data_IF_340807201354
#
_entry.id   IF_340807201354
#
_cell.length_a   1.000
_cell.length_b   1.000
_cell.length_c   1.000
_cell.angle_alpha   90.00
_cell.angle_beta   90.00
_cell.angle_gamma   90.00
#
_symmetry.space_group_name_H-M   'P 1'
#
loop_
_entity.id
_entity.type
_entity.pdbx_description
1 polymer ?
#
# COMPACT_ATOMS: atom_id res chain seq x y z
N UNK A 1 12.54 26.07 79.16
CA UNK A 1 13.56 25.79 79.69
C UNK A 1 14.79 27.26 79.43
N UNK A 2 15.01 28.34 80.50
CA UNK A 2 15.28 29.76 80.37
C UNK A 2 17.15 29.55 79.99
N UNK A 3 17.22 29.87 78.62
CA UNK A 3 18.68 29.74 78.16
C UNK A 3 19.11 30.72 78.59
N UNK A 4 18.72 31.98 79.61
CA UNK A 4 19.62 32.89 80.07
C UNK A 4 20.22 31.95 81.42
N UNK A 5 20.05 31.02 81.86
CA UNK A 5 20.20 30.46 82.71
C UNK A 5 21.32 29.25 82.86
N UNK A 6 21.90 29.01 81.34
CA UNK A 6 22.86 27.96 81.01
C UNK A 6 24.63 29.03 80.93
N UNK A 7 25.29 28.00 81.18
CA UNK A 7 27.06 28.41 81.41
C UNK A 7 27.08 28.79 80.09
N UNK A 8 28.28 29.52 80.04
CA UNK A 8 28.75 30.06 78.43
C UNK A 8 28.78 28.56 77.81
N UNK A 9 29.75 27.58 78.46
CA UNK A 9 30.26 26.02 78.19
C UNK A 9 29.35 25.47 77.70
N UNK A 10 28.04 25.44 78.50
CA UNK A 10 27.30 24.47 78.06
C UNK A 10 26.18 24.89 76.89
N UNK A 11 26.50 26.39 76.49
CA UNK A 11 25.65 26.56 75.26
C UNK A 11 26.86 26.57 74.53
N UNK A 12 28.31 26.71 74.51
CA UNK A 12 28.99 26.11 73.00
C UNK A 12 28.63 24.58 73.19
N UNK A 13 28.68 23.59 73.96
CA UNK A 13 28.31 22.65 73.83
C UNK A 13 27.36 22.20 72.96
N UNK A 14 26.15 22.58 73.73
CA UNK A 14 24.94 22.45 72.83
C UNK A 14 25.06 23.24 70.89
N UNK A 15 25.78 24.05 70.86
CA UNK A 15 25.89 24.79 69.86
C UNK A 15 26.70 24.01 68.89
N UNK A 16 27.72 23.20 69.47
CA UNK A 16 28.52 22.43 68.46
C UNK A 16 27.47 21.00 68.07
N UNK A 17 26.96 20.61 69.01
CA UNK A 17 26.36 19.29 68.68
C UNK A 17 24.89 19.60 68.00
N UNK A 18 24.62 20.73 67.91
CA UNK A 18 23.44 21.46 67.02
C UNK A 18 24.07 21.24 65.27
N UNK A 19 25.06 21.82 65.58
CA UNK A 19 25.75 21.89 64.24
C UNK A 19 26.11 20.77 63.72
N UNK A 20 26.79 19.95 64.56
CA UNK A 20 27.13 18.25 63.97
C UNK A 20 25.93 17.76 63.57
N UNK A 21 24.64 17.93 64.52
CA UNK A 21 23.50 17.15 64.08
C UNK A 21 22.76 17.93 62.43
N UNK A 22 23.16 19.11 62.22
CA UNK A 22 22.38 19.83 60.69
C UNK A 22 23.48 19.30 59.97
N UNK A 23 24.88 19.22 60.24
CA UNK A 23 25.78 18.35 59.22
C UNK A 23 25.32 16.98 58.48
N UNK A 24 25.03 16.02 59.77
CA UNK A 24 24.47 14.50 59.81
C UNK A 24 23.03 14.65 58.76
N UNK A 25 22.47 15.62 59.38
CA UNK A 25 20.85 16.27 58.41
C UNK A 25 20.80 16.37 56.86
N UNK A 26 22.06 16.92 56.73
CA UNK A 26 22.58 17.27 55.53
C UNK A 26 23.07 16.43 54.52
N UNK A 27 23.89 15.54 55.30
CA UNK A 27 24.43 14.35 54.50
C UNK A 27 23.62 13.54 54.31
N UNK A 28 22.83 13.16 55.17
CA UNK A 28 20.94 12.19 54.64
C UNK A 28 20.50 12.63 53.63
N UNK A 29 20.04 14.32 53.02
CA UNK A 29 18.84 14.85 52.69
C UNK A 29 19.93 14.66 51.26
N UNK A 30 21.10 14.53 50.81
CA UNK A 30 21.69 14.21 49.87
C UNK A 30 21.57 12.91 49.36
N UNK A 31 22.01 12.35 50.07
CA UNK A 31 21.81 11.00 49.77
C UNK A 31 20.34 10.46 49.42
N UNK A 32 18.92 10.91 49.86
CA UNK A 32 17.91 10.93 49.55
C UNK A 32 18.07 11.31 48.60
N UNK A 33 18.51 12.74 47.80
CA UNK A 33 18.02 13.03 46.72
C UNK A 33 18.94 12.65 45.87
N UNK A 34 19.94 11.96 45.91
CA UNK A 34 20.88 11.13 44.63
C UNK A 34 19.86 10.01 44.85
N UNK A 35 19.37 8.75 45.69
CA UNK A 35 18.45 7.95 45.45
C UNK A 35 17.53 8.14 44.58
N UNK A 36 16.69 9.36 45.13
CA UNK A 36 15.39 9.65 44.09
C UNK A 36 15.42 9.96 42.86
N UNK A 37 16.63 10.47 42.25
CA UNK A 37 17.20 10.70 41.14
C UNK A 37 17.55 9.81 40.66
N UNK A 38 18.53 8.18 40.26
CA UNK A 38 18.33 7.24 40.21
C UNK A 38 16.89 6.54 40.23
N UNK A 39 16.05 6.54 41.15
CA UNK A 39 14.71 6.01 40.67
C UNK A 39 13.87 6.43 40.07
N UNK A 40 13.92 8.28 40.00
CA UNK A 40 13.07 8.80 38.67
C UNK A 40 13.55 8.35 37.31
N UNK A 41 15.17 8.24 37.35
CA UNK A 41 15.37 7.64 35.54
C UNK A 41 15.28 6.18 35.92
N UNK A 42 15.25 5.25 36.48
CA UNK A 42 14.85 3.62 36.31
C UNK A 42 13.35 3.93 35.72
N UNK A 43 12.52 4.81 36.48
CA UNK A 43 11.14 4.95 36.33
C UNK A 43 11.09 5.58 34.93
N UNK A 44 11.85 6.66 34.54
CA UNK A 44 11.81 6.61 33.27
C UNK A 44 12.22 5.74 31.95
N UNK A 45 13.08 4.97 32.04
CA UNK A 45 13.44 4.16 31.16
C UNK A 45 11.95 2.76 31.00
N UNK A 46 12.22 2.62 32.19
CA UNK A 46 10.72 1.06 32.38
C UNK A 46 9.48 2.08 31.66
N UNK A 47 8.80 3.31 31.61
CA UNK A 47 8.32 3.69 30.97
C UNK A 47 8.21 4.57 29.67
N UNK A 48 9.43 4.45 28.85
CA UNK A 48 10.32 4.59 27.85
C UNK A 48 10.18 2.88 26.97
N UNK A 49 10.32 2.29 27.33
CA UNK A 49 9.84 0.80 27.19
C UNK A 49 8.68 -0.03 27.16
N UNK A 50 7.67 0.45 28.23
CA UNK A 50 6.17 0.18 28.02
C UNK A 50 5.86 1.19 26.98
N UNK A 51 6.13 2.66 26.43
CA UNK A 51 5.54 3.31 25.17
C UNK A 51 5.92 2.14 24.01
N UNK A 52 7.30 1.65 23.70
CA UNK A 52 7.86 1.08 22.45
C UNK A 52 7.00 -0.28 22.49
N UNK A 53 6.55 -1.16 23.82
CA UNK A 53 5.84 -2.39 23.61
C UNK A 53 4.06 -1.99 22.82
N UNK A 54 3.94 -0.99 24.03
CA UNK A 54 2.17 -0.16 23.12
C UNK A 54 2.33 -0.24 21.77
N UNK A 55 3.56 0.45 21.43
CA UNK A 55 3.46 1.13 19.64
C UNK A 55 3.67 -0.23 18.94
N UNK A 56 4.60 -1.08 19.42
CA UNK A 56 4.61 -2.85 18.57
C UNK A 56 3.28 -3.01 18.70
N UNK A 57 2.53 -3.62 19.53
CA UNK A 57 1.39 -4.37 19.80
C UNK A 57 0.42 -3.46 19.31
N UNK A 58 0.33 -1.87 18.73
CA UNK A 58 -0.84 -1.43 18.06
C UNK A 58 -0.12 -1.97 16.42
N UNK A 59 0.78 -1.66 16.29
CA UNK A 59 1.11 -2.15 14.57
C UNK A 59 0.54 -3.59 14.51
N UNK A 60 0.91 -4.79 15.26
CA UNK A 60 0.37 -6.09 14.79
C UNK A 60 -1.36 -6.07 15.13
N UNK A 61 -1.99 -5.60 15.73
CA UNK A 61 -3.07 -5.36 15.90
C UNK A 61 -3.62 -4.58 14.41
N UNK A 62 -2.90 -3.98 14.29
CA UNK A 62 -3.55 -3.17 12.77
C UNK A 62 -3.25 -3.87 11.49
N UNK A 63 -2.11 -4.97 11.51
CA UNK A 63 -1.97 -5.79 10.72
C UNK A 63 -3.21 -7.15 10.64
N UNK A 64 -3.49 -7.90 11.70
CA UNK A 64 -4.87 -8.97 12.41
C UNK A 64 -5.67 -7.96 11.61
N UNK A 65 -6.19 -6.45 11.63
CA UNK A 65 -7.46 -6.41 11.33
C UNK A 65 -7.38 -5.92 10.11
N UNK A 66 -6.34 -5.81 8.57
CA UNK A 66 -6.50 -5.80 7.75
C UNK A 66 -6.41 -7.54 7.13
N UNK A 67 -6.19 -8.33 8.06
CA UNK A 67 -6.13 -10.06 7.50
C UNK A 67 -7.81 -10.24 7.76
N UNK A 68 -8.01 -10.13 8.91
CA UNK A 68 -8.98 -10.06 8.74
C UNK A 68 -10.56 -9.60 7.96
N UNK A 69 -10.54 -8.15 7.86
CA UNK A 69 -11.44 -7.55 6.57
C UNK A 69 -10.89 -8.10 5.29
N UNK A 70 -9.79 -8.80 5.19
CA UNK A 70 -9.62 -9.91 3.99
C UNK A 70 -10.52 -11.02 4.27
N UNK A 71 -10.29 -12.19 4.93
CA UNK A 71 -11.33 -12.99 5.25
C UNK A 71 -12.47 -12.91 4.66
N UNK A 72 -13.09 -11.50 5.97
CA UNK A 72 -14.66 -11.01 5.98
C UNK A 72 -14.85 -10.97 4.12
N UNK A 73 -14.23 -10.09 3.92
CA UNK A 73 -14.43 -10.06 1.56
C UNK A 73 -14.19 -11.42 1.59
N UNK A 74 -13.60 -12.30 1.14
CA UNK A 74 -13.61 -13.56 0.67
C UNK A 74 -14.48 -14.42 0.72
N UNK A 75 -15.33 -14.14 2.38
CA UNK A 75 -16.60 -15.06 2.74
C UNK A 75 -17.37 -14.64 2.00
N UNK A 76 -17.70 -13.31 1.68
CA UNK A 76 -18.93 -12.31 1.26
C UNK A 76 -18.85 -12.40 -0.27
N UNK A 77 -17.99 -13.11 -1.05
CA UNK A 77 -17.62 -13.15 -2.15
C UNK A 77 -18.16 -14.87 -2.73
N UNK A 78 -18.40 -15.52 -1.69
CA UNK A 78 -18.55 -17.14 -2.07
C UNK A 78 -19.79 -16.95 -3.09
N UNK A 79 -19.76 -17.29 -4.32
CA UNK A 79 -20.93 -17.53 -5.35
C UNK A 79 -21.90 -18.39 -4.57
N UNK A 80 -23.13 -18.21 -4.07
CA UNK A 80 -24.28 -18.82 -4.37
C UNK A 80 -24.33 -19.86 -5.77
N UNK A 81 -23.70 -21.44 -5.66
CA UNK A 81 -23.50 -22.30 -6.93
C UNK A 81 -25.24 -22.91 -6.75
N UNK A 82 -25.90 -21.94 -7.25
CA UNK A 82 -26.94 -22.87 -8.46
C UNK A 82 -26.19 -23.92 -9.50
N UNK A 83 -26.18 -25.47 -9.23
CA UNK A 83 -25.83 -26.27 -10.31
C UNK A 83 -27.34 -25.98 -11.41
N UNK A 84 -26.38 -25.42 -12.67
CA UNK A 84 -27.05 -25.82 -13.48
C UNK A 84 -26.54 -26.53 -14.42
N UNK A 85 -27.19 -27.77 -15.26
CA UNK A 85 -25.92 -28.80 -16.24
C UNK A 85 -25.64 -28.44 -17.69
N UNK A 86 -24.46 -28.83 -17.86
CA UNK A 86 -23.50 -28.76 -18.88
C UNK A 86 -24.22 -29.42 -20.22
N UNK A 87 -24.95 -28.59 -20.81
CA UNK A 87 -24.95 -28.93 -22.15
C UNK A 87 -23.71 -27.98 -23.57
N UNK A 88 -22.70 -28.84 -24.25
CA UNK A 88 -21.87 -28.75 -25.10
C UNK A 88 -23.08 -28.34 -26.08
N UNK A 89 -22.96 -27.30 -26.99
CA UNK A 89 -22.62 -26.96 -28.31
C UNK A 89 -21.64 -26.04 -28.66
N UNK A 90 -21.09 -26.41 -30.02
CA UNK A 90 -20.35 -25.94 -30.92
C UNK A 90 -21.07 -25.36 -31.45
N UNK A 91 -20.45 -23.75 -31.85
CA UNK A 91 -20.80 -22.67 -32.97
C UNK A 91 -20.19 -21.35 -33.08
N UNK A 92 -19.79 -20.95 -34.17
CA UNK A 92 -19.26 -19.52 -34.19
C UNK A 92 -20.10 -18.25 -34.19
N UNK A 93 -20.97 -18.74 -32.88
CA UNK A 93 -22.11 -17.40 -32.37
C UNK A 93 -21.06 -16.62 -31.08
N UNK A 94 -19.81 -17.10 -30.45
CA UNK A 94 -19.21 -16.72 -29.23
C UNK A 94 -18.59 -15.26 -29.32
N UNK A 95 -18.27 -14.92 -30.12
CA UNK A 95 -17.84 -13.51 -30.61
C UNK A 95 -18.84 -12.40 -30.53
N UNK A 96 -20.19 -12.75 -30.68
CA UNK A 96 -21.15 -11.30 -29.82
C UNK A 96 -22.17 -11.67 -28.92
N UNK A 97 -21.44 -12.95 -27.86
CA UNK A 97 -22.07 -13.27 -26.64
C UNK A 97 -21.08 -12.32 -25.85
N UNK A 98 -20.23 -12.05 -26.27
CA UNK A 98 -18.99 -11.26 -25.08
C UNK A 98 -18.49 -9.91 -25.41
N UNK A 99 -19.23 -9.30 -25.88
CA UNK A 99 -19.67 -8.06 -26.05
C UNK A 99 -20.27 -7.21 -25.13
N UNK A 100 -21.40 -8.04 -24.63
CA UNK A 100 -22.52 -8.31 -23.72
C UNK A 100 -21.59 -8.48 -22.26
N UNK A 101 -20.78 -9.59 -22.24
CA UNK A 101 -19.93 -9.47 -21.19
C UNK A 101 -19.08 -7.96 -20.52
N UNK A 102 -18.07 -7.87 -21.50
CA UNK A 102 -17.69 -6.68 -20.93
C UNK A 102 -18.17 -5.13 -21.78
N UNK A 103 -19.44 -5.38 -21.56
CA UNK A 103 -19.88 -4.15 -22.10
C UNK A 103 -19.23 -3.13 -22.74
N UNK A 104 -18.18 -3.81 -23.68
CA UNK A 104 -17.54 -2.67 -24.02
C UNK A 104 -18.07 -1.45 -24.86
N UNK A 105 -18.72 -1.70 -25.88
CA UNK A 105 -19.33 -0.21 -26.40
C UNK A 105 -19.58 0.99 -25.21
N UNK A 106 -20.18 0.46 -23.82
CA UNK A 106 -20.49 1.44 -23.37
C UNK A 106 -19.57 2.30 -22.29
N UNK A 107 -18.34 1.74 -22.32
CA UNK A 107 -17.23 2.61 -21.32
C UNK A 107 -15.99 2.70 -22.63
N UNK A 108 -15.23 3.74 -22.01
CA UNK A 108 -13.70 3.84 -22.60
C UNK A 108 -13.04 2.95 -22.24
N UNK A 109 -12.05 2.13 -23.68
CA UNK A 109 -11.00 1.12 -23.31
C UNK A 109 -9.71 2.19 -23.65
N UNK A 110 -9.06 1.70 -22.38
CA UNK A 110 -7.61 2.64 -22.38
C UNK A 110 -6.43 1.57 -22.57
N UNK A 111 -5.21 2.20 -22.73
CA UNK A 111 -3.85 1.17 -22.66
C UNK A 111 -3.26 1.98 -21.48
N UNK A 112 -2.79 1.85 -20.66
CA UNK A 112 -1.73 1.88 -19.87
C UNK A 112 -0.39 1.11 -19.82
N UNK A 113 0.10 1.45 -19.21
CA UNK A 113 2.18 0.45 -18.55
C UNK A 113 1.99 0.35 -17.34
N UNK A 114 2.79 -0.47 -17.22
CA UNK A 114 3.25 -0.97 -15.90
C UNK A 114 4.76 -1.24 -16.35
N UNK A 115 5.41 -1.09 -15.05
CA UNK A 115 7.13 -1.02 -14.85
C UNK A 115 7.46 -2.50 -15.08
N UNK A 116 8.85 -2.97 -15.29
CA UNK A 116 9.01 -4.46 -15.42
C UNK A 116 9.02 -4.94 -14.06
N UNK A 117 9.81 -4.35 -12.61
CA UNK A 117 9.78 -4.20 -11.30
C UNK A 117 8.22 -4.19 -10.62
N UNK A 118 7.22 -3.93 -11.39
CA UNK A 118 6.04 -3.96 -10.87
C UNK A 118 5.83 -5.76 -11.19
N UNK A 119 6.44 -6.60 -12.11
CA UNK A 119 6.34 -8.16 -11.83
C UNK A 119 6.26 -8.47 -10.83
N UNK A 120 7.22 -8.42 -10.64
CA UNK A 120 7.77 -9.12 -8.64
C UNK A 120 6.63 -8.45 -7.49
N UNK A 121 5.70 -7.72 -8.01
CA UNK A 121 4.94 -7.68 -6.86
C UNK A 121 3.64 -8.12 -7.49
N UNK A 122 3.12 -8.51 -8.52
CA UNK A 122 2.20 -8.81 -9.15
C UNK A 122 1.09 -9.23 -8.51
N UNK A 123 1.54 -10.26 -7.74
CA UNK A 123 0.41 -11.25 -7.01
C UNK A 123 0.12 -10.39 -5.82
N UNK A 124 0.11 -9.53 -4.99
CA UNK A 124 0.38 -8.21 -4.43
C UNK A 124 -0.88 -7.32 -5.12
N UNK A 125 -0.50 -7.06 -6.28
CA UNK A 125 -1.23 -6.15 -7.08
C UNK A 125 -3.12 -6.92 -7.41
N UNK A 126 -3.18 -8.09 -7.72
CA UNK A 126 -3.95 -9.05 -7.64
C UNK A 126 -5.05 -9.28 -6.77
N UNK A 127 -4.16 -9.52 -5.60
CA UNK A 127 -5.03 -9.51 -4.53
C UNK A 127 -5.44 -8.77 -3.82
N UNK A 128 -5.19 -7.60 -3.82
CA UNK A 128 -5.55 -6.48 -3.01
C UNK A 128 -6.04 -5.45 -4.21
N UNK A 129 -6.52 -6.15 -5.99
CA UNK A 129 -7.52 -5.18 -6.51
C UNK A 129 -7.28 -3.89 -6.96
N UNK A 130 -6.01 -3.94 -7.48
CA UNK A 130 -4.99 -2.46 -7.66
C UNK A 130 -3.87 -2.71 -8.61
N UNK A 131 -3.23 -1.59 -9.28
CA UNK A 131 -2.55 -1.53 -10.17
C UNK A 131 -2.19 -0.16 -10.04
N UNK A 132 -0.50 -0.22 -9.86
CA UNK A 132 0.33 1.16 -9.69
C UNK A 132 0.89 1.74 -11.19
N UNK A 133 0.37 3.46 -10.90
CA UNK A 133 1.20 3.95 -12.45
C UNK A 133 1.96 5.54 -11.27
N UNK A 134 2.44 6.45 -12.35
CA UNK A 134 3.24 7.19 -11.78
C UNK A 134 3.03 8.74 -12.48
N UNK A 135 2.84 9.58 -11.71
CA UNK A 135 2.35 11.14 -12.63
C UNK A 135 3.95 12.20 -12.45
N UNK A 136 4.81 12.16 -13.33
CA UNK A 136 6.29 12.86 -13.00
C UNK A 136 5.82 14.20 -14.18
N UNK A 137 6.00 15.14 -13.89
CA UNK A 137 5.99 16.59 -15.26
C UNK A 137 4.95 16.39 -15.51
N UNK A 138 3.70 16.09 -15.35
CA UNK A 138 2.21 16.36 -15.58
C UNK A 138 1.74 15.05 -17.17
N UNK A 139 3.22 14.21 -17.09
CA UNK A 139 2.72 13.67 -18.09
C UNK A 139 1.55 12.42 -18.13
N UNK A 140 0.82 11.89 -17.09
CA UNK A 140 -0.39 11.31 -16.24
C UNK A 140 -1.13 12.28 -15.74
N UNK A 141 -1.35 13.31 -15.62
CA UNK A 141 -2.24 14.08 -14.51
C UNK A 141 -3.12 14.03 -14.78
N UNK A 142 -3.58 13.40 -16.07
CA UNK A 142 -5.42 13.47 -16.40
C UNK A 142 -5.93 12.01 -16.20
N UNK A 143 -4.79 11.13 -15.45
CA UNK A 143 -5.39 9.81 -15.00
C UNK A 143 -6.39 10.10 -13.83
N UNK A 144 -6.51 10.95 -13.03
CA UNK A 144 -7.30 11.22 -12.12
C UNK A 144 -8.78 11.85 -12.35
N UNK A 145 -8.54 12.53 -13.73
CA UNK A 145 -9.58 13.12 -14.29
C UNK A 145 -10.45 12.50 -15.40
N UNK A 146 -9.52 11.74 -16.07
CA UNK A 146 -10.22 10.64 -17.15
C UNK A 146 -10.39 9.52 -17.31
N UNK A 147 -9.96 8.57 -16.54
CA UNK A 147 -10.17 7.13 -16.00
C UNK A 147 -11.51 7.03 -14.78
N UNK A 148 -12.11 6.55 -15.10
CA UNK A 148 -13.59 6.50 -14.48
C UNK A 148 -14.11 5.22 -13.93
N UNK A 149 -14.90 5.18 -13.14
CA UNK A 149 -15.17 3.51 -12.57
C UNK A 149 -16.38 3.04 -13.66
N UNK A 150 -15.81 1.94 -14.73
CA UNK A 150 -16.14 0.88 -15.24
C UNK A 150 -15.45 0.96 -16.61
N UNK A 151 -14.73 1.71 -16.83
CA UNK A 151 -13.95 1.79 -17.56
C UNK A 151 -12.89 0.50 -18.05
N UNK A 152 -12.02 -0.15 -19.02
CA UNK A 152 -11.46 -0.63 -19.05
C UNK A 152 -10.22 -0.30 -19.37
N UNK A 153 -9.42 -1.16 -18.83
CA UNK A 153 -7.71 -0.88 -19.24
C UNK A 153 -6.98 -2.00 -19.75
N UNK A 154 -6.41 -2.06 -21.00
CA UNK A 154 -5.50 -3.12 -21.30
C UNK A 154 -3.85 -2.59 -20.75
N UNK A 155 -3.56 -3.40 -20.28
CA UNK A 155 -2.46 -3.45 -19.13
C UNK A 155 -1.32 -4.03 -19.53
N UNK A 156 -0.15 -3.11 -20.01
CA UNK A 156 1.14 -3.66 -20.71
C UNK A 156 2.78 -3.22 -19.83
N UNK A 157 3.04 -4.63 -19.55
CA UNK A 157 4.33 -4.39 -19.31
C UNK A 157 5.66 -3.93 -20.07
N UNK A 158 6.29 -2.80 -20.02
CA UNK A 158 7.15 -2.32 -20.84
C UNK A 158 7.86 -3.58 -21.20
N UNK A 159 8.25 -3.60 -21.85
CA UNK A 159 9.47 -4.28 -22.53
C UNK A 159 9.07 -6.01 -22.98
N UNK A 160 8.08 -6.35 -22.44
CA UNK A 160 7.58 -8.00 -21.98
C UNK A 160 6.18 -7.86 -22.65
N UNK A 161 5.00 -7.50 -23.07
CA UNK A 161 3.68 -7.33 -23.41
C UNK A 161 2.40 -6.99 -22.61
N UNK A 162 1.47 -7.43 -23.33
CA UNK A 162 0.08 -7.09 -22.59
C UNK A 162 0.01 -8.56 -21.49
N UNK A 163 -0.60 -7.89 -20.25
CA UNK A 163 -0.57 -9.12 -19.32
C UNK A 163 -1.80 -9.39 -18.40
N UNK A 164 -3.05 -8.05 -19.07
CA UNK A 164 -3.90 -8.16 -18.01
C UNK A 164 -4.89 -7.57 -18.78
N UNK A 165 -6.14 -7.53 -18.48
CA UNK A 165 -7.16 -6.65 -18.92
C UNK A 165 -8.14 -6.07 -17.28
N UNK A 166 -8.34 -4.80 -17.29
CA UNK A 166 -8.76 -4.70 -16.05
C UNK A 166 -9.71 -3.79 -16.27
N UNK A 167 -10.97 -3.97 -15.22
CA UNK A 167 -11.77 -2.91 -15.21
C UNK A 167 -11.81 -2.02 -13.84
N UNK A 168 -11.78 -0.41 -14.04
CA UNK A 168 -11.98 0.42 -13.34
C UNK A 168 -13.00 0.33 -12.02
N UNK A 169 -12.86 0.05 -10.61
CA UNK A 169 -14.08 -0.65 -9.58
C UNK A 169 -14.26 0.97 -8.96
N UNK A 170 -13.21 1.97 -9.19
CA UNK A 170 -13.28 3.42 -8.12
C UNK A 170 -11.93 4.10 -8.83
N UNK A 171 -12.54 5.14 -8.87
CA UNK A 171 -11.59 6.90 -9.57
C UNK A 171 -10.00 6.78 -8.99
N UNK A 172 -9.56 6.82 -9.62
CA UNK A 172 -7.54 6.74 -9.41
C UNK A 172 -7.53 7.69 -8.41
N UNK A 173 -6.86 7.23 -7.33
CA UNK A 173 -6.04 8.15 -6.60
C UNK A 173 -4.62 8.22 -5.75
N UNK A 174 -4.09 9.19 -5.42
CA UNK A 174 -2.55 9.16 -5.08
C UNK A 174 -2.39 7.87 -3.80
N UNK A 175 -1.33 7.38 -3.99
CA UNK A 175 -1.06 6.20 -2.96
C UNK A 175 -0.90 6.67 -1.55
N UNK A 176 -1.14 6.12 -0.91
CA UNK A 176 -1.29 6.10 0.55
C UNK A 176 -0.02 5.32 1.37
N UNK A 177 0.19 5.84 2.52
CA UNK A 177 0.88 4.65 3.51
C UNK A 177 0.60 3.33 3.63
N UNK A 178 -1.00 3.14 3.46
CA UNK A 178 -1.79 1.94 3.67
C UNK A 178 -1.41 1.04 2.07
N UNK A 179 -1.06 1.42 1.09
CA UNK A 179 -0.76 0.57 -0.26
C UNK A 179 0.79 0.92 -0.27
N UNK A 180 1.35 1.81 0.30
CA UNK A 180 2.95 1.22 0.77
C UNK A 180 3.11 0.27 1.72
N UNK A 181 2.53 0.05 2.45
CA UNK A 181 2.76 -1.03 3.41
C UNK A 181 2.48 -2.58 2.54
N UNK A 182 1.90 -2.73 1.87
CA UNK A 182 1.95 -3.69 1.06
C UNK A 182 2.27 -3.97 0.08
N UNK A 183 3.16 -2.90 -0.49
CA UNK A 183 4.12 -2.96 -1.68
C UNK A 183 5.79 -3.34 -1.04
N UNK A 184 5.64 -2.88 -0.17
CA UNK A 184 7.33 -2.14 0.66
C UNK A 184 7.44 -2.71 2.08
N UNK A 185 8.37 -3.46 2.16
CA UNK A 185 9.15 -3.91 3.55
C UNK A 185 9.48 -1.87 4.20
N UNK A 186 9.82 -1.98 5.35
CA UNK A 186 10.13 -0.87 6.30
C UNK A 186 10.85 -0.18 5.67
N UNK A 187 12.07 -0.42 5.20
CA UNK A 187 13.36 0.15 4.26
C UNK A 187 12.89 0.55 3.27
N UNK A 188 12.83 -0.35 2.28
CA UNK A 188 11.92 0.23 1.14
C UNK A 188 11.04 1.20 0.92
N UNK A 189 10.06 1.49 1.92
CA UNK A 189 9.01 2.28 1.94
C UNK A 189 9.52 3.63 2.38
N UNK A 190 10.74 3.92 3.60
CA UNK A 190 11.32 4.61 3.62
C UNK A 190 12.32 5.67 2.04
N UNK A 191 12.96 4.85 1.11
CA UNK A 191 13.68 4.88 0.43
C UNK A 191 12.47 5.34 -0.98
N UNK A 192 11.46 5.14 -0.64
CA UNK A 192 10.46 5.39 -1.86
C UNK A 192 9.83 6.61 -1.38
N UNK A 193 9.73 6.87 0.04
CA UNK A 193 9.32 8.23 0.57
C UNK A 193 10.36 8.79 -0.25
N UNK A 194 11.13 9.18 0.04
CA UNK A 194 12.73 9.81 0.02
C UNK A 194 12.80 10.04 -1.92
N UNK A 195 12.51 8.70 -2.28
CA UNK A 195 12.30 9.61 -4.37
C UNK A 195 11.16 10.01 -4.41
N UNK A 196 10.09 9.98 -4.41
CA UNK A 196 8.93 10.58 -4.90
C UNK A 196 9.09 11.95 -4.45
N UNK A 197 10.16 12.35 -2.97
CA UNK A 197 10.11 13.56 -2.35
C UNK A 197 11.18 14.46 -3.34
N UNK A 198 12.65 13.17 -3.90
CA UNK A 198 13.81 14.11 -4.38
C UNK A 198 13.17 13.98 -5.82
N UNK A 199 12.54 13.29 -6.38
CA UNK A 199 12.50 12.81 -8.20
C UNK A 199 10.86 13.63 -8.35
N UNK A 200 10.02 14.47 -7.40
CA UNK A 200 8.96 15.12 -7.40
C UNK A 200 7.82 14.55 -8.44
N UNK A 201 7.59 13.65 -8.13
CA UNK A 201 6.23 12.82 -8.72
C UNK A 201 5.47 12.13 -8.05
N UNK A 202 4.05 11.72 -8.12
CA UNK A 202 2.95 11.27 -7.77
C UNK A 202 2.95 10.04 -8.19
N UNK A 203 2.72 8.89 -7.10
CA UNK A 203 2.37 7.65 -7.38
C UNK A 203 1.20 7.28 -7.36
N UNK A 204 0.03 7.25 -8.04
CA UNK A 204 -1.15 6.77 -8.67
C UNK A 204 -1.15 5.27 -8.40
N UNK A 205 -2.36 5.07 -7.76
CA UNK A 205 -3.51 3.45 -7.59
C UNK A 205 -4.70 4.01 -8.24
N UNK A 206 -4.79 2.93 -8.98
CA UNK A 206 -6.01 2.72 -9.94
C UNK A 206 -6.24 1.44 -9.57
N UNK A 207 -7.66 1.49 -8.66
CA UNK A 207 -8.45 0.26 -8.23
C UNK A 207 -9.25 -0.35 -9.30
N UNK A 208 -9.11 -1.88 -9.09
CA UNK A 208 -9.48 -2.80 -10.44
C UNK A 208 -10.01 -4.02 -9.95
N UNK A 209 -10.91 -4.43 -11.08
CA UNK A 209 -10.61 -6.20 -10.90
C UNK A 209 -10.08 -6.18 -12.16
N UNK A 210 -9.52 -7.33 -12.45
CA UNK A 210 -9.06 -8.39 -13.03
C UNK A 210 -9.51 -9.34 -13.43
N UNK A 211 -9.78 -9.09 -15.13
CA UNK A 211 -10.96 -9.72 -15.86
C UNK A 211 -10.20 -10.89 -16.32
N UNK A 212 -8.80 -10.62 -16.98
CA UNK A 212 -7.80 -11.54 -17.16
C UNK A 212 -6.65 -11.00 -16.68
N UNK A 213 -5.42 -11.94 -16.70
CA UNK A 213 -3.88 -12.00 -16.04
C UNK A 213 -3.39 -12.65 -15.90
N UNK A 214 -2.23 -12.47 -16.35
CA UNK A 214 -0.61 -13.29 -16.41
C UNK A 214 0.25 -13.17 -15.87
N UNK A 215 0.91 -13.31 -15.24
CA UNK A 215 2.58 -12.86 -14.63
C UNK A 215 3.51 -13.42 -15.57
N UNK A 216 3.54 -14.47 -16.47
CA UNK A 216 4.34 -15.42 -16.91
C UNK A 216 4.10 -15.32 -18.95
N UNK A 217 3.02 -15.60 -19.13
CA UNK A 217 2.59 -15.81 -21.00
C UNK A 217 1.82 -14.74 -21.27
N UNK A 218 3.57 -13.58 -21.49
CA UNK A 218 2.86 -12.07 -21.95
C UNK A 218 2.52 -12.07 -23.26
N UNK A 219 1.07 -11.38 -23.89
CA UNK A 219 1.14 -11.31 -25.61
C UNK A 219 1.69 -10.05 -25.64
N UNK A 220 2.31 -10.32 -26.87
CA UNK A 220 3.24 -9.78 -27.83
C UNK A 220 2.28 -9.20 -28.73
N UNK A 221 2.35 -8.49 -29.56
CA UNK A 221 2.09 -8.46 -30.61
C UNK A 221 2.28 -9.28 -31.71
N UNK A 222 3.28 -9.57 -31.66
CA UNK A 222 3.65 -10.78 -33.15
C UNK A 222 3.50 -12.06 -32.36
N UNK A 223 2.82 -12.10 -31.55
CA UNK A 223 2.06 -13.44 -31.04
C UNK A 223 0.33 -13.85 -31.20
N UNK A 224 -0.43 -12.95 -31.55
CA UNK A 224 -1.64 -13.16 -31.95
C UNK A 224 -1.87 -13.56 -33.32
N UNK A 225 -2.15 -14.31 -33.72
CA UNK A 225 -2.26 -15.17 -34.93
C UNK A 225 -3.36 -14.62 -35.66
N UNK A 226 -3.23 -14.36 -37.26
CA UNK A 226 -3.94 -13.97 -37.92
C UNK A 226 -5.24 -12.25 -37.73
N UNK A 227 -4.11 -11.17 -37.27
CA UNK A 227 -4.25 -10.03 -37.60
C UNK A 227 -4.38 -9.07 -38.52
N UNK A 228 -5.22 -9.30 -39.28
CA UNK A 228 -5.27 -8.74 -40.82
C UNK A 228 -5.37 -7.04 -41.05
N UNK A 229 -5.72 -6.41 -39.55
CA UNK A 229 -5.70 -4.88 -39.72
C UNK A 229 -4.56 -4.66 -39.29
N UNK A 230 -4.30 -3.35 -38.88
CA UNK A 230 -3.11 -2.42 -38.19
C UNK A 230 -3.42 -2.57 -36.86
N UNK A 231 -2.17 -2.95 -36.10
CA UNK A 231 -2.37 -2.99 -34.69
C UNK A 231 -1.66 -1.59 -34.30
N UNK A 232 -2.29 -1.24 -33.38
CA UNK A 232 -2.21 0.60 -32.84
C UNK A 232 -0.67 0.54 -32.45
N UNK A 233 0.12 1.06 -33.96
CA UNK A 233 1.19 1.48 -33.57
C UNK A 233 1.88 2.55 -32.98
N UNK A 234 2.71 2.51 -31.72
CA UNK A 234 3.57 3.78 -31.21
C UNK A 234 2.50 3.95 -29.56
N UNK A 235 2.06 2.44 -28.97
CA UNK A 235 1.85 2.86 -27.74
C UNK A 235 3.14 2.78 -26.82
N UNK A 236 4.30 4.03 -27.31
CA UNK A 236 5.29 4.42 -26.50
C UNK A 236 5.26 5.38 -25.68
N UNK A 237 6.09 4.55 -24.24
CA UNK A 237 5.91 5.51 -23.66
C UNK A 237 4.98 5.81 -22.04
N UNK A 238 5.15 6.31 -21.20
CA UNK A 238 4.14 5.69 -19.46
C UNK A 238 3.22 6.22 -19.25
N UNK A 239 2.46 6.50 -20.52
CA UNK A 239 1.12 7.12 -20.99
C UNK A 239 -0.25 6.27 -20.49
N UNK A 240 -1.02 6.42 -19.80
CA UNK A 240 -2.73 6.41 -19.94
C UNK A 240 -3.06 7.04 -21.40
N UNK A 241 -3.38 6.12 -22.37
CA UNK A 241 -3.56 6.78 -23.72
C UNK A 241 -5.21 5.76 -23.93
N UNK A 242 -6.10 7.24 -24.15
CA UNK A 242 -6.81 6.11 -25.46
C UNK A 242 -6.87 6.38 -26.67
N UNK A 243 -6.58 5.38 -27.29
CA UNK A 243 -6.32 4.79 -28.73
C UNK A 243 -7.03 5.58 -29.44
N UNK A 244 -6.54 6.19 -30.86
CA UNK A 244 -7.00 6.49 -32.05
C UNK A 244 -7.85 5.72 -32.97
N UNK A 245 -6.98 4.26 -32.73
CA UNK A 245 -7.36 3.32 -33.85
C UNK A 245 -8.91 2.77 -33.47
N UNK A 246 -9.73 2.66 -34.63
CA UNK A 246 -11.33 2.19 -34.63
C UNK A 246 -11.03 0.79 -34.36
N UNK A 247 -10.34 0.17 -34.94
CA UNK A 247 -10.12 -1.40 -34.15
C UNK A 247 -9.78 -1.73 -32.55
N UNK A 248 -9.46 -0.77 -32.07
CA UNK A 248 -8.73 -0.96 -30.32
C UNK A 248 -9.20 -2.04 -29.68
N UNK A 249 -10.82 -1.40 -29.70
CA UNK A 249 -11.91 -2.39 -28.80
C UNK A 249 -12.32 -4.36 -29.15
N UNK A 250 -11.92 -4.18 -30.33
CA UNK A 250 -11.42 -5.87 -31.05
C UNK A 250 -10.58 -6.49 -30.47
N UNK A 251 -9.60 -5.34 -30.61
CA UNK A 251 -7.93 -5.82 -30.06
C UNK A 251 -7.58 -6.07 -28.76
N UNK A 252 -8.38 -5.56 -28.21
CA UNK A 252 -8.59 -5.68 -26.51
C UNK A 252 -9.43 -6.98 -25.92
N UNK A 253 -10.63 -7.42 -27.23
CA UNK A 253 -11.32 -8.93 -26.49
C UNK A 253 -10.25 -9.66 -26.90
N UNK A 254 -9.35 -9.42 -27.83
CA UNK A 254 -8.67 -10.45 -28.86
C UNK A 254 -7.17 -11.15 -27.41
N UNK A 255 -6.56 -9.83 -27.02
CA UNK A 255 -6.07 -9.75 -25.92
C UNK A 255 -6.92 -10.46 -24.42
N UNK A 256 -7.95 -10.50 -24.34
CA UNK A 256 -8.99 -10.69 -22.82
C UNK A 256 -8.87 -12.47 -23.58
N UNK A 257 -9.28 -12.47 -24.59
CA UNK A 257 -9.58 -14.47 -25.07
C UNK A 257 -8.08 -14.99 -24.55
N UNK A 258 -7.24 -15.23 -25.68
CA UNK A 258 -5.60 -14.91 -25.42
C UNK A 258 -5.28 -15.28 -24.01
N UNK A 259 -5.44 -14.23 -22.84
CA UNK A 259 -5.22 -14.56 -21.39
C UNK A 259 -5.89 -15.60 -20.81
N UNK A 260 -7.38 -15.28 -21.08
CA UNK A 260 -8.34 -16.71 -20.22
C UNK A 260 -7.78 -18.45 -21.24
N UNK A 261 -7.19 -18.54 -22.48
CA UNK A 261 -6.81 -19.46 -22.99
C UNK A 261 -5.79 -20.12 -22.31
N UNK A 262 -4.79 -19.23 -21.87
CA UNK A 262 -3.52 -19.91 -21.34
C UNK A 262 -3.15 -19.49 -20.29
N UNK A 263 -4.02 -19.50 -19.40
CA UNK A 263 -4.92 -19.23 -17.84
C UNK A 263 -5.42 -20.88 -17.68
#
# INVERSE_FOLDING_TARGET
MDLERLSRDTLIHIITDLLKQNDELKEENDKFIEINEEYNDKLKEENDRLIDNIRKLKEEIDIKKIYINDISRKLSLQPIIEKKDAQTITDNSNVMSFYDELKISDCNVWYMNGNLEDIDKWDIFVDNNFVKTWNKDGKNEKIKTKIKKGDIIAWYIVGKGYNSILKVIDSPKIITDRELILLYNDTERKERKDDIEKRKYESIIISVEFLATTKTNFIKIDNIPNYNKKWTPHLMGVHCQSPNNPDWNEQVIEIYNYLNEIN
#
